data_IF_678667443704
#
_entry.id   IF_678667443704
#
_cell.length_a   1.000
_cell.length_b   1.000
_cell.length_c   1.000
_cell.angle_alpha   90.00
_cell.angle_beta   90.00
_cell.angle_gamma   90.00
#
_symmetry.space_group_name_H-M   'P 1'
#
loop_
_entity.id
_entity.type
_entity.pdbx_description
1 polymer ?
#
# COMPACT_ATOMS: atom_id res chain seq x y z
N UNK A 1 9.66 4.26 -45.06
CA UNK A 1 8.33 4.79 -44.32
C UNK A 1 7.43 4.01 -43.79
N UNK A 2 8.05 2.65 -44.32
CA UNK A 2 7.08 1.45 -43.39
C UNK A 2 7.10 1.15 -41.89
N UNK A 3 8.65 1.93 -41.28
CA UNK A 3 8.84 1.40 -39.88
C UNK A 3 7.67 2.44 -38.94
N UNK A 4 7.60 3.91 -38.97
CA UNK A 4 6.44 5.03 -38.64
C UNK A 4 4.95 4.19 -38.56
N UNK A 5 4.41 4.10 -39.37
CA UNK A 5 3.20 3.05 -39.59
C UNK A 5 3.19 1.88 -38.48
N UNK A 6 4.17 1.09 -38.61
CA UNK A 6 3.96 0.14 -37.68
C UNK A 6 4.25 -0.01 -36.47
N UNK A 7 5.48 1.59 -36.31
CA UNK A 7 5.22 1.88 -34.93
C UNK A 7 4.17 2.34 -33.92
N UNK A 8 3.37 3.36 -34.97
CA UNK A 8 2.07 3.70 -34.59
C UNK A 8 0.83 2.54 -34.26
N UNK A 9 0.95 1.61 -35.31
CA UNK A 9 -0.13 0.47 -34.92
C UNK A 9 0.23 -0.97 -33.65
N UNK A 10 1.38 -0.72 -33.28
CA UNK A 10 1.79 -1.17 -32.23
C UNK A 10 1.51 -0.36 -30.93
N UNK A 11 1.66 0.92 -30.95
CA UNK A 11 1.20 1.58 -29.98
C UNK A 11 -0.09 2.06 -29.46
N UNK A 12 -0.80 1.44 -30.70
CA UNK A 12 -2.20 1.92 -31.27
C UNK A 12 -2.78 0.39 -30.43
N UNK A 13 -2.38 -1.30 -30.85
CA UNK A 13 -2.53 -1.81 -29.90
C UNK A 13 -2.34 -2.08 -28.76
N UNK A 14 -1.28 -1.92 -28.43
CA UNK A 14 -0.57 -1.95 -26.63
C UNK A 14 -1.56 -1.08 -26.04
N UNK A 15 -2.16 0.17 -26.43
CA UNK A 15 -3.72 0.87 -25.91
C UNK A 15 -4.43 0.31 -25.70
N UNK A 16 -4.72 -0.72 -26.70
CA UNK A 16 -6.33 -1.33 -26.53
C UNK A 16 -6.36 -2.33 -25.41
N UNK A 17 -5.10 -3.00 -25.62
CA UNK A 17 -4.39 -4.46 -24.21
C UNK A 17 -4.58 -4.16 -23.42
N UNK A 18 -3.93 -2.76 -23.02
CA UNK A 18 -4.16 -2.19 -21.75
C UNK A 18 -5.43 -1.56 -20.92
N UNK A 19 -6.36 -1.42 -22.37
CA UNK A 19 -7.62 -0.93 -21.47
C UNK A 19 -8.33 -2.38 -21.57
N UNK A 20 -8.04 -3.88 -21.74
CA UNK A 20 -8.49 -4.67 -21.17
C UNK A 20 -8.27 -5.37 -19.91
N UNK A 21 -6.94 -4.86 -19.87
CA UNK A 21 -6.21 -5.29 -18.32
C UNK A 21 -7.46 -4.55 -17.43
N UNK A 22 -8.62 -5.12 -17.05
CA UNK A 22 -9.10 -4.47 -15.90
C UNK A 22 -8.36 -3.91 -14.76
N UNK A 23 -8.62 -2.18 -15.10
CA UNK A 23 -8.05 -1.51 -14.15
C UNK A 23 -8.65 -1.28 -12.60
N UNK A 24 -8.50 -1.88 -11.42
CA UNK A 24 -9.10 -1.84 -10.34
C UNK A 24 -9.66 -0.69 -10.15
N UNK A 25 -10.80 -0.13 -10.03
CA UNK A 25 -11.67 0.66 -9.48
C UNK A 25 -11.23 1.38 -8.63
N UNK A 26 -10.30 2.50 -8.30
CA UNK A 26 -9.40 3.00 -7.43
C UNK A 26 -10.41 3.22 -6.11
N UNK A 27 -11.78 2.88 -5.98
CA UNK A 27 -13.01 2.63 -4.54
C UNK A 27 -11.88 1.58 -3.62
N UNK A 28 -11.90 0.48 -4.20
CA UNK A 28 -11.74 -0.82 -3.35
C UNK A 28 -10.12 -0.50 -2.40
N UNK A 29 -9.09 0.68 -3.35
CA UNK A 29 -7.97 0.58 -2.91
C UNK A 29 -8.11 1.05 -1.27
N UNK A 30 -8.96 2.97 -1.44
CA UNK A 30 -8.85 3.45 -0.21
C UNK A 30 -9.82 2.72 0.67
N UNK A 31 -10.84 1.92 0.40
CA UNK A 31 -11.46 0.94 1.62
C UNK A 31 -10.40 0.22 2.60
N UNK A 32 -9.91 -0.18 1.75
CA UNK A 32 -8.85 -1.10 2.38
C UNK A 32 -7.59 -0.58 2.98
N UNK A 33 -7.30 0.63 2.44
CA UNK A 33 -5.80 1.24 3.05
C UNK A 33 -6.55 2.07 4.33
N UNK A 34 -7.71 2.28 4.60
CA UNK A 34 -8.43 2.89 5.77
C UNK A 34 -8.47 1.54 6.96
N UNK A 35 -8.47 0.66 6.77
CA UNK A 35 -8.79 -0.43 7.43
C UNK A 35 -7.41 -0.96 8.07
N UNK A 36 -6.47 -0.74 7.33
CA UNK A 36 -4.91 -0.79 7.80
C UNK A 36 -4.00 -0.02 8.27
N UNK A 37 -4.93 1.41 8.32
CA UNK A 37 -4.49 2.76 8.72
C UNK A 37 -4.76 2.29 10.45
N UNK A 38 -6.29 1.97 10.79
CA UNK A 38 -7.02 1.41 11.66
C UNK A 38 -6.43 0.64 12.52
N UNK A 39 -5.76 -0.60 11.88
CA UNK A 39 -5.31 -1.56 12.83
C UNK A 39 -3.83 -1.31 13.03
N UNK A 40 -2.88 -0.79 12.18
CA UNK A 40 -1.72 0.26 12.98
C UNK A 40 -1.87 0.68 14.20
N UNK A 41 -3.20 1.89 13.96
CA UNK A 41 -3.05 2.75 14.91
C UNK A 41 -3.58 2.02 16.45
N UNK A 42 -3.96 0.72 16.53
CA UNK A 42 -4.00 0.22 16.95
C UNK A 42 -3.12 -0.31 18.32
N UNK A 43 -2.35 -1.28 16.78
CA UNK A 43 -1.14 -1.84 17.09
C UNK A 43 -0.17 -1.18 18.23
N UNK A 44 -0.08 0.05 17.54
CA UNK A 44 1.27 0.75 18.15
C UNK A 44 0.78 1.51 19.77
N UNK A 45 -0.41 1.92 19.77
CA UNK A 45 -0.58 2.18 21.18
C UNK A 45 -0.62 0.86 21.95
N UNK A 46 -0.97 -0.06 21.49
CA UNK A 46 -0.54 -1.39 22.38
C UNK A 46 0.88 -1.59 22.56
N UNK A 47 1.73 -1.90 21.54
CA UNK A 47 3.15 -1.85 22.18
C UNK A 47 3.43 -0.41 22.65
N UNK A 48 3.20 0.62 22.17
CA UNK A 48 3.46 1.84 23.17
C UNK A 48 3.47 1.75 25.07
N UNK A 49 2.59 1.20 24.88
CA UNK A 49 1.83 0.96 26.92
C UNK A 49 2.82 -0.11 27.39
N UNK A 50 3.04 -1.44 26.17
CA UNK A 50 3.77 -2.33 26.57
C UNK A 50 5.60 -2.00 26.85
N UNK A 51 6.11 -1.38 26.07
CA UNK A 51 7.20 -0.57 26.32
C UNK A 51 7.19 0.32 27.26
N UNK A 52 5.99 1.06 27.80
CA UNK A 52 6.20 2.03 28.78
C UNK A 52 6.70 1.22 29.90
N UNK A 53 5.26 0.64 30.34
CA UNK A 53 5.57 -0.70 31.70
C UNK A 53 6.92 -1.31 31.33
N UNK A 54 7.89 -1.95 30.32
CA UNK A 54 9.11 -2.33 30.40
C UNK A 54 9.63 -1.48 30.71
N UNK A 55 10.15 -0.22 30.07
CA UNK A 55 10.67 0.75 30.55
C UNK A 55 10.82 1.05 31.75
N UNK A 56 9.68 1.08 32.49
CA UNK A 56 9.54 1.15 34.31
C UNK A 56 9.85 0.00 35.61
N UNK A 57 9.71 -1.42 34.30
CA UNK A 57 9.99 -2.23 35.41
C UNK A 57 11.42 -2.54 35.15
N UNK A 58 11.82 -2.47 34.17
CA UNK A 58 13.38 -2.38 33.53
C UNK A 58 14.18 -1.74 34.54
N UNK A 59 13.45 -0.23 35.09
CA UNK A 59 14.44 1.06 35.47
C UNK A 59 14.11 0.66 37.27
N UNK A 60 13.11 -0.43 37.31
CA UNK A 60 12.88 -0.81 38.79
C UNK A 60 13.73 -1.83 39.53
N UNK A 61 14.12 -2.71 38.55
CA UNK A 61 15.16 -3.90 38.34
C UNK A 61 16.34 -3.29 38.43
N UNK A 62 16.97 -2.49 37.35
CA UNK A 62 18.65 -2.08 37.30
C UNK A 62 18.37 -1.07 38.49
N UNK A 63 17.69 -0.06 39.14
CA UNK A 63 17.52 0.75 40.49
C UNK A 63 17.97 0.36 41.74
#
# INVERSE_FOLDING_TARGET
>A
MEFIDRSRQFLSEANQELQRVTWPVKKHIVASTWVVIGLVFVISIFLGFVDFIFSKLIRWILG
#
